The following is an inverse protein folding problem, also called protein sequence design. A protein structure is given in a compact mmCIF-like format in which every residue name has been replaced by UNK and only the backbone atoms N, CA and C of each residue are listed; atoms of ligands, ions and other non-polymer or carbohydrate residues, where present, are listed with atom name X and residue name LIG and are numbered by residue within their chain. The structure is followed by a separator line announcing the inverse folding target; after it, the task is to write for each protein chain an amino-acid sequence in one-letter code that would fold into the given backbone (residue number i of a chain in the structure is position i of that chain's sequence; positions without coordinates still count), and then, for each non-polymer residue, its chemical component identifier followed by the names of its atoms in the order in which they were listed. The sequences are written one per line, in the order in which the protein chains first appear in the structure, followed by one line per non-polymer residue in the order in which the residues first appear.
data_IF_007086426832
#
_entry.id   IF_007086426832
#
_cell.length_a   1.000
_cell.length_b   1.000
_cell.length_c   1.000
_cell.angle_alpha   90.00
_cell.angle_beta   90.00
_cell.angle_gamma   90.00
#
_symmetry.space_group_name_H-M   'P 1'
#
loop_
_entity.id
_entity.type
_entity.pdbx_description
1 polymer ?
#
# COMPACT_ATOMS: atom_id res chain seq x y z
N UNK A 1 -5.27 -79.57 34.15
CA UNK A 1 -4.36 -79.19 32.56
C UNK A 1 -5.87 -78.62 32.17
N UNK A 2 -6.40 -77.04 31.88
CA UNK A 2 -7.23 -76.25 30.64
C UNK A 2 -7.24 -75.00 31.20
N UNK A 3 -6.30 -73.89 31.12
CA UNK A 3 -6.75 -72.65 31.08
C UNK A 3 -7.60 -71.54 30.62
N UNK A 4 -7.70 -70.74 31.33
CA UNK A 4 -8.26 -69.35 31.32
C UNK A 4 -8.30 -69.08 29.55
N UNK A 5 -9.41 -68.49 29.16
CA UNK A 5 -9.53 -67.04 28.59
C UNK A 5 -10.69 -66.49 28.70
N UNK A 6 -11.13 -65.33 29.18
CA UNK A 6 -12.02 -64.73 28.70
C UNK A 6 -11.68 -63.26 28.00
N UNK A 7 -12.04 -63.40 26.88
CA UNK A 7 -11.48 -61.82 26.64
C UNK A 7 -12.14 -60.42 26.87
N UNK A 8 -11.11 -59.76 27.20
CA UNK A 8 -11.84 -58.57 27.66
C UNK A 8 -11.82 -57.21 26.39
N UNK A 9 -13.05 -56.90 25.41
CA UNK A 9 -12.86 -56.00 24.34
C UNK A 9 -12.44 -54.91 24.78
N UNK A 10 -11.45 -53.95 24.78
CA UNK A 10 -11.05 -52.94 24.96
C UNK A 10 -11.97 -52.06 23.89
N UNK A 11 -12.65 -51.07 23.81
CA UNK A 11 -13.14 -50.28 22.94
C UNK A 11 -12.09 -48.93 23.03
N UNK A 12 -11.20 -48.86 21.96
CA UNK A 12 -10.05 -47.62 21.95
C UNK A 12 -11.12 -46.64 21.20
N UNK A 13 -10.80 -45.18 22.14
CA UNK A 13 -11.46 -44.09 21.12
C UNK A 13 -10.79 -43.44 20.04
N UNK A 14 -12.04 -43.25 18.73
CA UNK A 14 -11.06 -42.53 17.84
C UNK A 14 -10.90 -40.98 18.22
N UNK A 15 -10.09 -40.71 18.11
CA UNK A 15 -9.30 -39.60 18.23
C UNK A 15 -9.70 -38.71 17.11
N UNK A 16 -10.47 -38.06 16.95
CA UNK A 16 -11.18 -37.35 15.67
C UNK A 16 -9.80 -35.99 15.69
N UNK A 17 -8.67 -36.01 15.06
CA UNK A 17 -7.73 -35.07 14.65
C UNK A 17 -8.49 -34.30 13.78
N UNK A 18 -8.83 -33.17 13.93
CA UNK A 18 -9.24 -31.63 13.48
C UNK A 18 -8.16 -31.14 12.64
N UNK A 19 -8.34 -31.56 11.32
CA UNK A 19 -7.62 -31.42 10.24
C UNK A 19 -7.74 -30.06 9.96
N UNK A 20 -7.78 -28.75 10.69
CA UNK A 20 -8.16 -27.57 9.78
C UNK A 20 -6.99 -27.45 8.79
N UNK A 21 -6.97 -26.78 7.58
CA UNK A 21 -5.76 -26.45 6.64
C UNK A 21 -4.63 -25.59 7.43
N UNK A 22 -3.56 -27.01 7.40
CA UNK A 22 -2.81 -25.81 8.62
C UNK A 22 -1.86 -24.91 7.39
N UNK A 23 -1.42 -23.74 7.95
CA UNK A 23 -1.05 -22.73 7.74
C UNK A 23 0.36 -22.52 7.17
N UNK A 24 1.09 -21.73 6.27
CA UNK A 24 2.21 -21.59 5.59
C UNK A 24 3.20 -22.38 6.62
N UNK A 25 4.37 -22.76 5.75
CA UNK A 25 5.58 -23.86 6.61
C UNK A 25 6.39 -22.20 6.95
N UNK A 26 7.66 -22.64 7.68
CA UNK A 26 8.30 -21.76 7.21
C UNK A 26 9.35 -21.30 6.29
N UNK A 27 9.54 -22.32 5.76
CA UNK A 27 10.02 -22.17 4.23
C UNK A 27 9.04 -21.59 3.39
N UNK A 28 8.06 -21.99 3.24
CA UNK A 28 7.13 -21.32 2.49
C UNK A 28 6.61 -20.22 2.60
N UNK A 29 7.32 -19.41 4.06
CA UNK A 29 6.72 -18.25 4.53
C UNK A 29 7.83 -17.24 4.00
N UNK A 30 9.23 -17.71 4.23
CA UNK A 30 10.26 -17.39 3.48
C UNK A 30 10.54 -17.00 1.77
N UNK A 31 10.28 -18.08 1.66
CA UNK A 31 9.98 -18.06 0.20
C UNK A 31 8.69 -17.00 -0.35
N UNK A 32 7.91 -16.58 0.53
CA UNK A 32 6.86 -15.51 0.17
C UNK A 32 6.93 -13.88 0.42
N UNK A 33 7.97 -14.19 1.40
CA UNK A 33 8.49 -12.66 1.40
C UNK A 33 9.90 -12.25 0.51
N UNK A 34 10.42 -12.74 0.20
CA UNK A 34 11.48 -13.12 -0.91
C UNK A 34 10.72 -13.06 -2.61
N UNK A 35 9.54 -13.63 -2.50
CA UNK A 35 8.74 -13.52 -3.98
C UNK A 35 8.26 -12.03 -4.13
N UNK A 36 7.54 -11.32 -2.46
CA UNK A 36 7.16 -10.31 -2.72
C UNK A 36 8.16 -8.93 -2.85
N UNK A 37 9.23 -9.20 -2.59
CA UNK A 37 9.98 -8.56 -2.97
C UNK A 37 10.55 -8.16 -4.52
N UNK A 38 10.24 -9.01 -5.13
CA UNK A 38 9.88 -8.94 -6.61
C UNK A 38 8.76 -8.45 -7.10
N UNK A 39 7.78 -8.86 -6.37
CA UNK A 39 6.24 -8.19 -6.54
C UNK A 39 6.68 -6.60 -6.19
N UNK A 40 6.97 -5.89 -4.75
CA UNK A 40 7.81 -4.97 -5.02
C UNK A 40 8.29 -3.90 -5.78
N UNK A 41 9.20 -4.56 -6.47
CA UNK A 41 10.42 -4.13 -7.75
C UNK A 41 9.38 -3.68 -8.91
N UNK A 42 8.58 -4.44 -9.31
CA UNK A 42 8.15 -4.17 -10.61
C UNK A 42 6.78 -3.05 -10.16
N UNK A 43 5.92 -3.03 -8.80
CA UNK A 43 5.15 -2.45 -8.80
C UNK A 43 5.46 -1.11 -8.48
N UNK A 44 6.47 -0.74 -8.08
CA UNK A 44 7.82 0.64 -8.39
C UNK A 44 7.70 1.08 -9.32
N UNK A 45 7.94 0.00 -10.43
CA UNK A 45 8.89 0.44 -11.57
C UNK A 45 7.71 1.73 -12.23
N UNK A 46 8.19 2.89 -13.00
CA UNK A 46 7.26 3.52 -14.06
C UNK A 46 6.18 3.24 -14.66
N UNK A 47 6.26 2.05 -14.95
CA UNK A 47 5.28 1.53 -15.49
C UNK A 47 4.29 1.19 -15.36
N UNK A 48 4.03 0.93 -13.68
CA UNK A 48 3.14 0.54 -12.57
C UNK A 48 2.77 1.87 -11.91
N UNK A 49 3.63 2.49 -11.55
CA UNK A 49 3.58 4.10 -10.89
C UNK A 49 2.93 5.32 -11.52
N UNK A 50 3.38 5.36 -13.04
CA UNK A 50 2.97 6.82 -13.72
C UNK A 50 1.19 6.83 -13.81
N UNK A 51 0.54 5.80 -13.44
CA UNK A 51 -0.75 5.15 -13.68
C UNK A 51 -1.02 5.22 -12.08
N UNK A 52 -0.34 4.49 -11.11
CA UNK A 52 -1.05 4.43 -9.37
C UNK A 52 -0.41 5.81 -8.73
N UNK A 53 -0.74 6.54 -8.72
CA UNK A 53 -0.49 8.04 -8.61
C UNK A 53 -1.56 8.47 -7.64
N UNK A 54 -1.19 9.26 -6.41
CA UNK A 54 -2.16 9.95 -5.35
C UNK A 54 -2.99 11.03 -6.16
N UNK A 55 -2.82 11.76 -6.95
CA UNK A 55 -3.32 12.97 -7.69
C UNK A 55 -3.88 12.63 -8.92
N UNK A 56 -4.59 13.37 -9.62
CA UNK A 56 -5.23 13.29 -11.22
C UNK A 56 -4.50 13.43 -12.17
N UNK A 57 -3.26 13.71 -12.13
CA UNK A 57 -2.11 14.14 -13.44
C UNK A 57 -1.55 13.27 -13.46
N UNK A 58 -1.51 12.61 -14.66
CA UNK A 58 -0.89 10.94 -14.98
C UNK A 58 0.70 11.54 -15.08
N UNK A 59 1.70 10.52 -15.17
CA UNK A 59 2.93 10.51 -15.03
C UNK A 59 3.44 10.04 -16.62
N UNK A 60 4.44 10.76 -16.87
CA UNK A 60 5.27 10.45 -18.20
C UNK A 60 6.65 9.68 -18.35
N UNK A 61 7.17 9.01 -18.91
CA UNK A 61 8.48 8.53 -19.14
C UNK A 61 8.68 7.58 -17.63
N UNK A 62 10.39 7.20 -17.87
CA UNK A 62 10.57 6.51 -16.57
C UNK A 62 11.00 7.83 -14.88
N UNK A 63 11.47 9.12 -15.65
CA UNK A 63 11.59 10.06 -14.58
C UNK A 63 9.98 10.51 -13.75
N UNK A 64 9.00 10.13 -14.18
CA UNK A 64 7.68 10.35 -12.99
C UNK A 64 7.42 11.87 -12.93
N UNK A 65 7.42 12.51 -14.30
CA UNK A 65 7.02 13.94 -14.20
C UNK A 65 5.97 14.15 -15.18
N UNK A 66 5.18 15.10 -14.51
CA UNK A 66 3.71 15.22 -15.18
C UNK A 66 3.53 15.22 -16.37
N UNK A 67 2.30 14.65 -17.09
CA UNK A 67 2.01 14.72 -18.08
C UNK A 67 2.05 15.63 -19.02
N UNK A 68 2.43 15.88 -19.76
CA UNK A 68 3.43 17.47 -20.58
C UNK A 68 2.05 18.22 -21.56
N UNK A 69 0.65 17.45 -21.63
CA UNK A 69 -0.22 17.59 -22.50
C UNK A 69 -1.70 18.16 -21.18
N UNK A 70 -0.57 18.47 -19.80
CA UNK A 70 -2.46 18.56 -18.88
C UNK A 70 -3.57 17.83 -18.50
N UNK A 71 -3.49 16.62 -19.04
CA UNK A 71 -3.97 15.82 -19.00
C UNK A 71 -4.73 15.12 -17.78
N UNK A 72 -5.85 14.94 -17.12
CA UNK A 72 -5.99 14.26 -15.82
C UNK A 72 -6.92 13.09 -15.84
N UNK A 73 -7.17 12.50 -14.59
CA UNK A 73 -7.50 11.25 -14.25
C UNK A 73 -9.42 11.41 -15.13
N UNK A 74 -9.88 12.38 -14.99
CA UNK A 74 -11.55 12.36 -14.88
C UNK A 74 -12.73 11.81 -14.03
N UNK A 75 -13.80 11.73 -14.44
CA UNK A 75 -14.19 11.06 -13.53
C UNK A 75 -14.82 9.02 -13.43
N UNK A 76 -14.22 8.86 -14.11
CA UNK A 76 -13.83 7.33 -14.38
C UNK A 76 -12.66 6.86 -14.92
N UNK A 77 -11.55 7.47 -15.05
CA UNK A 77 -9.68 7.47 -15.49
C UNK A 77 -9.80 7.08 -16.56
N UNK A 78 -10.78 7.90 -17.63
CA UNK A 78 -10.49 7.65 -19.26
C UNK A 78 -10.18 8.79 -19.68
N UNK A 79 -10.18 9.88 -18.94
CA UNK A 79 -9.72 11.89 -19.18
C UNK A 79 -10.79 12.53 -18.85
N UNK A 80 -10.41 13.95 -18.63
CA UNK A 80 -11.46 14.65 -18.84
C UNK A 80 -12.71 14.96 -19.87
N UNK A 81 -13.98 15.41 -19.56
CA UNK A 81 -14.52 15.33 -20.38
C UNK A 81 -14.06 16.59 -21.41
N UNK A 82 -13.75 16.31 -22.89
CA UNK A 82 -13.99 16.88 -23.71
C UNK A 82 -12.50 16.76 -24.50
N UNK A 83 -11.14 15.64 -23.35
CA UNK A 83 -10.01 15.22 -23.81
C UNK A 83 -9.88 14.04 -22.64
N UNK A 84 -10.66 13.06 -23.87
CA UNK A 84 -10.48 11.42 -23.03
C UNK A 84 -9.05 11.26 -23.58
N UNK A 85 -8.43 9.86 -22.93
CA UNK A 85 -7.33 9.55 -23.31
C UNK A 85 -7.15 9.33 -24.65
N UNK A 86 -8.50 8.29 -25.00
CA UNK A 86 -8.36 7.60 -26.16
C UNK A 86 -8.21 8.86 -27.50
N UNK A 87 -8.15 10.06 -27.13
CA UNK A 87 -7.85 11.04 -28.27
C UNK A 87 -6.39 10.69 -28.72
N UNK A 88 -5.55 10.94 -27.84
CA UNK A 88 -3.87 10.42 -28.62
C UNK A 88 -3.35 8.94 -28.31
N UNK A 89 -4.19 7.77 -27.52
CA UNK A 89 -3.60 6.62 -27.10
C UNK A 89 -4.87 5.70 -28.04
N UNK A 90 -4.30 5.45 -29.09
CA UNK A 90 -4.77 4.57 -29.45
C UNK A 90 -4.35 2.64 -29.14
N UNK A 91 -5.64 1.78 -29.87
CA UNK A 91 -5.62 0.18 -29.41
C UNK A 91 -4.26 -0.47 -28.93
N UNK A 92 -3.31 0.26 -29.62
CA UNK A 92 -1.86 -0.55 -29.68
C UNK A 92 -0.61 0.66 -29.70
N UNK A 93 0.91 0.33 -29.77
CA UNK A 93 1.51 1.14 -29.81
C UNK A 93 1.96 1.75 -31.28
N UNK A 94 1.95 2.69 -31.79
CA UNK A 94 1.50 3.27 -33.22
C UNK A 94 3.60 2.55 -33.97
N UNK A 95 3.48 2.67 -34.65
CA UNK A 95 4.73 2.23 -35.85
C UNK A 95 5.58 3.32 -35.32
N UNK A 96 6.87 2.57 -35.45
CA UNK A 96 8.49 3.26 -35.20
C UNK A 96 8.24 4.65 -36.42
N UNK A 97 7.21 4.89 -37.25
CA UNK A 97 7.76 6.01 -38.03
C UNK A 97 6.94 7.10 -37.61
N UNK A 98 6.02 7.25 -36.71
CA UNK A 98 6.05 8.33 -35.64
C UNK A 98 7.17 8.72 -34.79
N UNK A 99 8.36 8.24 -34.42
CA UNK A 99 8.97 8.72 -33.51
C UNK A 99 8.83 8.10 -32.59
N UNK A 100 9.98 8.88 -31.98
CA UNK A 100 9.96 8.30 -30.18
C UNK A 100 9.37 9.12 -29.06
N UNK A 101 8.73 10.21 -29.54
CA UNK A 101 7.85 10.91 -29.07
C UNK A 101 6.23 10.75 -29.08
N UNK A 102 5.87 9.46 -30.11
CA UNK A 102 4.24 8.82 -30.53
C UNK A 102 3.81 8.68 -29.43
N UNK A 103 2.84 9.12 -29.10
CA UNK A 103 2.21 8.45 -27.81
C UNK A 103 2.03 6.46 -28.07
N UNK A 104 2.13 6.24 -26.20
CA UNK A 104 1.82 4.49 -26.38
C UNK A 104 0.43 4.36 -26.99
N UNK A 105 0.43 3.20 -26.63
CA UNK A 105 -1.09 2.77 -27.37
C UNK A 105 -0.89 1.01 -26.65
N UNK A 106 -2.66 0.55 -25.60
CA UNK A 106 -2.78 -0.67 -25.61
C UNK A 106 -4.55 -0.51 -25.49
N UNK A 107 -5.40 -1.64 -25.61
CA UNK A 107 -6.87 -1.22 -25.60
C UNK A 107 -6.89 -0.79 -23.94
N UNK A 108 -8.32 -0.01 -23.65
CA UNK A 108 -8.58 0.56 -22.71
C UNK A 108 -7.92 1.41 -22.15
N UNK A 109 -7.44 1.97 -22.57
CA UNK A 109 -5.97 3.08 -21.95
C UNK A 109 -6.82 3.98 -21.04
N UNK A 110 -6.62 4.01 -19.75
CA UNK A 110 -7.53 4.30 -18.49
C UNK A 110 -6.21 4.47 -17.26
N UNK A 111 -6.70 5.52 -16.05
CA UNK A 111 -6.22 5.63 -14.97
C UNK A 111 -6.93 4.23 -14.45
N UNK A 112 -7.00 3.63 -12.87
CA UNK A 112 -7.27 3.61 -11.87
C UNK A 112 -8.46 4.58 -11.94
N UNK A 113 -9.91 4.40 -11.55
CA UNK A 113 -10.73 5.23 -11.14
C UNK A 113 -10.86 5.96 -9.81
N UNK A 114 -11.20 7.34 -9.95
CA UNK A 114 -11.29 8.24 -8.67
C UNK A 114 -11.53 8.01 -7.52
N UNK A 115 -11.93 6.86 -7.06
CA UNK A 115 -12.57 6.50 -6.37
C UNK A 115 -11.72 5.38 -5.69
N UNK A 116 -10.71 4.75 -6.73
CA UNK A 116 -9.81 3.78 -6.18
C UNK A 116 -8.77 4.29 -7.06
N UNK A 117 -7.62 4.44 -6.65
CA UNK A 117 -6.45 5.33 -7.48
C UNK A 117 -5.28 3.92 -6.81
N UNK A 118 -5.48 3.76 -6.38
CA UNK A 118 -4.75 2.07 -5.65
C UNK A 118 -3.36 2.87 -5.66
N UNK A 119 -3.11 3.76 -4.56
CA UNK A 119 -1.57 4.28 -5.20
C UNK A 119 -0.37 3.41 -4.61
N UNK A 120 0.74 3.57 -5.61
CA UNK A 120 1.44 2.39 -5.35
C UNK A 120 2.80 3.01 -5.05
N UNK A 121 3.09 4.17 -5.57
CA UNK A 121 4.00 5.34 -5.95
C UNK A 121 4.89 5.29 -4.02
N UNK A 122 6.12 5.34 -4.07
CA UNK A 122 6.95 5.26 -2.74
C UNK A 122 6.33 4.56 -1.76
N UNK A 123 5.67 3.31 -1.55
CA UNK A 123 5.48 2.58 -0.71
C UNK A 123 6.04 1.73 -0.23
N UNK A 124 6.54 1.61 0.89
CA UNK A 124 7.75 0.26 2.02
C UNK A 124 7.00 -0.64 1.19
N UNK A 125 7.62 -1.49 1.69
CA UNK A 125 6.96 -3.17 1.58
C UNK A 125 6.19 -3.90 2.60
N UNK A 126 5.92 -3.04 3.79
CA UNK A 126 4.89 -3.54 4.85
C UNK A 126 3.50 -2.65 3.98
N UNK A 127 3.68 -1.28 3.68
CA UNK A 127 2.95 -0.54 3.21
C UNK A 127 2.21 -1.27 2.36
N UNK A 128 2.96 -1.32 0.65
CA UNK A 128 2.03 -1.82 -0.32
C UNK A 128 1.81 -3.28 -0.14
N UNK A 129 2.06 -4.46 0.90
CA UNK A 129 1.62 -5.44 1.00
C UNK A 129 0.02 -5.45 1.71
N UNK A 130 0.27 -4.22 2.61
CA UNK A 130 -0.97 -3.81 3.46
C UNK A 130 -2.19 -3.33 2.58
N UNK A 131 -2.08 -2.59 1.51
CA UNK A 131 -2.49 -2.03 0.22
C UNK A 131 -2.91 -3.09 -0.59
N UNK A 132 -2.87 -3.82 -1.04
CA UNK A 132 -2.78 -5.39 -2.03
C UNK A 132 -3.20 -6.24 -1.55
N UNK A 133 -3.51 -6.25 0.03
CA UNK A 133 -3.90 -7.27 0.82
C UNK A 133 -5.45 -6.94 1.48
N UNK A 134 -5.53 -5.66 1.28
CA UNK A 134 -7.40 -4.63 1.86
C UNK A 134 -7.71 -4.66 0.76
N UNK A 135 -9.02 -5.35 0.39
CA UNK A 135 -9.77 -5.41 -0.84
C UNK A 135 -10.55 -3.84 -0.51
N UNK A 136 -10.43 -3.33 0.45
CA UNK A 136 -11.27 -2.21 0.46
C UNK A 136 -9.81 -0.61 -0.08
N UNK A 137 -8.81 -1.31 -0.51
CA UNK A 137 -7.57 -0.42 -0.95
C UNK A 137 -7.18 -0.97 -2.18
N UNK A 138 -7.64 -1.70 -2.85
CA UNK A 138 -7.30 -2.45 -4.22
C UNK A 138 -8.06 -2.75 -5.23
N UNK A 139 -9.91 -1.96 -4.96
CA UNK A 139 -10.84 -2.29 -5.85
C UNK A 139 -11.65 -3.38 -5.55
N UNK A 140 -12.00 -4.05 -4.39
CA UNK A 140 -12.57 -5.37 -4.28
C UNK A 140 -12.02 -6.43 -4.57
N UNK A 141 -10.89 -6.47 -5.40
CA UNK A 141 -10.53 -7.77 -5.63
C UNK A 141 -10.09 -8.84 -4.98
N UNK A 142 -10.00 -9.79 -4.94
CA UNK A 142 -9.58 -10.89 -4.28
C UNK A 142 -8.02 -11.38 -4.86
N UNK A 143 -7.18 -12.57 -4.60
CA UNK A 143 -5.70 -12.66 -5.16
C UNK A 143 -6.10 -13.47 -6.60
N UNK A 144 -7.72 -14.08 -6.90
CA UNK A 144 -7.72 -14.26 -8.11
C UNK A 144 -7.77 -12.94 -9.07
N UNK A 145 -8.66 -12.43 -8.68
CA UNK A 145 -8.93 -11.31 -9.19
C UNK A 145 -7.67 -10.13 -9.60
N UNK A 146 -6.93 -10.03 -8.58
CA UNK A 146 -5.41 -9.58 -8.96
C UNK A 146 -4.87 -10.11 -9.65
N UNK A 147 -4.46 -11.84 -9.51
CA UNK A 147 -3.68 -12.05 -10.17
C UNK A 147 -4.18 -11.95 -12.19
N UNK A 148 -5.13 -12.53 -11.73
CA UNK A 148 -5.61 -12.09 -13.91
C UNK A 148 -5.84 -10.81 -13.49
N UNK A 149 -5.45 -9.76 -13.33
CA UNK A 149 -5.26 -8.22 -13.75
C UNK A 149 -3.80 -8.18 -13.97
N UNK A 150 -2.86 -8.72 -12.95
CA UNK A 150 -1.63 -8.43 -13.21
C UNK A 150 -1.15 -9.75 -14.42
N UNK A 151 -1.72 -10.43 -14.41
CA UNK A 151 -1.15 -11.27 -15.97
C UNK A 151 -2.00 -11.24 -17.30
N UNK A 152 -3.07 -10.72 -17.17
CA UNK A 152 -4.06 -10.61 -18.52
C UNK A 152 -4.83 -9.76 -19.19
N UNK A 153 -4.73 -8.21 -18.08
CA UNK A 153 -5.14 -7.06 -18.76
C UNK A 153 -3.94 -6.18 -19.64
N UNK A 154 -4.28 -6.23 -20.72
CA UNK A 154 -3.60 -5.38 -22.12
C UNK A 154 -2.54 -4.15 -21.90
N UNK A 155 -3.53 -3.61 -20.66
CA UNK A 155 -3.12 -2.19 -20.88
C UNK A 155 -1.81 -2.26 -19.30
N UNK A 156 -2.06 -3.46 -18.56
CA UNK A 156 -0.82 -3.54 -17.82
C UNK A 156 0.12 -4.88 -17.95
N UNK A 157 0.06 -5.19 -19.34
CA UNK A 157 1.21 -5.99 -20.01
C UNK A 157 1.58 -5.42 -21.31
N UNK A 158 1.20 -3.82 -21.50
CA UNK A 158 2.34 -2.72 -22.30
C UNK A 158 2.94 -2.96 -21.41
N UNK A 159 3.05 -3.06 -19.99
CA UNK A 159 4.45 -2.72 -19.07
C UNK A 159 5.96 -3.38 -19.57
N UNK A 160 5.48 -4.63 -20.21
CA UNK A 160 6.38 -5.53 -20.92
C UNK A 160 6.87 -5.03 -22.66
N UNK A 161 5.59 -4.65 -22.94
CA UNK A 161 5.99 -4.57 -24.78
C UNK A 161 5.73 -2.53 -24.64
N UNK A 162 6.13 -1.39 -24.21
CA UNK A 162 5.91 -0.35 -24.04
C UNK A 162 6.01 0.45 -25.66
N UNK A 163 6.77 -0.14 -26.43
CA UNK A 163 6.78 0.24 -27.95
C UNK A 163 7.72 1.57 -27.85
N UNK A 164 7.95 1.85 -29.01
CA UNK A 164 8.97 3.23 -29.50
C UNK A 164 10.40 2.77 -28.37
N UNK A 165 11.42 3.96 -28.20
CA UNK A 165 12.50 3.41 -27.07
C UNK A 165 12.18 3.63 -25.38
N UNK A 166 10.78 2.90 -25.24
CA UNK A 166 10.69 3.13 -23.92
C UNK A 166 11.04 1.64 -22.87
N UNK A 167 11.54 1.58 -21.93
CA UNK A 167 12.47 0.57 -21.16
C UNK A 167 10.79 -0.25 -20.82
N UNK A 168 11.22 -1.75 -21.10
CA UNK A 168 10.08 -2.44 -20.36
C UNK A 168 10.29 -2.63 -18.99
N UNK A 169 9.53 -3.02 -18.13
CA UNK A 169 9.84 -4.09 -16.73
C UNK A 169 10.97 -4.62 -16.90
N UNK A 170 11.78 -4.49 -16.13
CA UNK A 170 13.03 -5.57 -16.09
C UNK A 170 13.11 -6.64 -15.06
N UNK A 171 12.22 -7.09 -14.35
CA UNK A 171 11.49 -8.55 -14.16
C UNK A 171 10.76 -9.10 -15.19
N UNK A 172 11.09 -10.22 -16.06
CA UNK A 172 9.80 -10.73 -16.88
C UNK A 172 8.62 -10.98 -16.58
N UNK A 173 8.03 -10.75 -17.53
CA UNK A 173 6.51 -11.16 -16.67
C UNK A 173 5.95 -12.11 -16.28
N UNK A 174 6.44 -13.78 -16.71
CA UNK A 174 6.49 -14.57 -16.11
C UNK A 174 6.58 -14.56 -14.39
N UNK A 175 8.11 -14.67 -14.36
CA UNK A 175 8.84 -14.26 -12.82
C UNK A 175 8.19 -13.23 -12.44
N UNK A 176 7.54 -12.48 -12.97
CA UNK A 176 6.51 -11.83 -11.97
C UNK A 176 4.79 -12.15 -11.75
N UNK A 177 4.46 -12.51 -12.11
CA UNK A 177 3.27 -13.63 -11.88
C UNK A 177 3.29 -14.66 -11.28
N UNK A 178 4.46 -15.55 -11.91
CA UNK A 178 5.05 -16.69 -10.66
C UNK A 178 5.54 -15.96 -9.75
N UNK A 179 6.27 -15.11 -8.92
CA UNK A 179 6.34 -14.50 -7.78
C UNK A 179 5.38 -14.02 -7.17
N UNK A 180 3.61 -13.27 -8.00
CA UNK A 180 3.06 -12.85 -7.06
C UNK A 180 2.06 -14.08 -6.76
N UNK A 181 1.91 -15.58 -7.75
CA UNK A 181 1.01 -16.47 -7.35
C UNK A 181 1.68 -17.04 -5.85
N UNK A 182 2.85 -17.87 -6.00
CA UNK A 182 3.95 -17.59 -4.60
C UNK A 182 3.80 -17.26 -3.06
N UNK A 183 3.65 -15.42 -3.74
CA UNK A 183 3.24 -14.84 -1.89
C UNK A 183 1.63 -15.19 -1.73
N UNK A 184 0.70 -14.93 -2.84
CA UNK A 184 -0.79 -15.15 -2.71
C UNK A 184 -1.23 -16.56 -2.09
N UNK A 185 -0.28 -17.52 -2.41
CA UNK A 185 -0.63 -18.74 -2.05
C UNK A 185 -0.81 -19.09 -0.32
N UNK A 186 0.89 -18.12 -0.21
CA UNK A 186 1.26 -18.24 1.06
C UNK A 186 0.64 -17.43 2.07
N UNK A 187 -0.33 -17.01 1.57
CA UNK A 187 -1.78 -16.26 2.46
C UNK A 187 -0.84 -14.42 2.56
N UNK A 188 -0.36 -14.27 1.49
CA UNK A 188 0.46 -12.77 1.02
C UNK A 188 1.29 -12.09 2.52
N UNK A 189 1.91 -12.89 3.29
CA UNK A 189 3.13 -12.58 4.01
C UNK A 189 3.83 -11.97 3.89
N UNK A 190 4.33 -10.88 4.40
CA UNK A 190 5.38 -10.23 4.12
C UNK A 190 6.48 -9.68 5.93
N UNK A 191 7.38 -9.08 5.46
CA UNK A 191 8.12 -8.72 6.46
C UNK A 191 8.05 -7.47 7.29
N UNK A 192 7.58 -7.49 8.40
CA UNK A 192 7.47 -6.15 9.31
C UNK A 192 5.52 -5.95 9.70
N UNK A 193 4.75 -7.30 8.93
CA UNK A 193 3.45 -7.48 9.58
C UNK A 193 3.40 -8.80 9.95
N UNK A 194 3.23 -8.48 11.33
CA UNK A 194 2.89 -9.78 12.03
C UNK A 194 1.49 -9.93 11.78
N UNK A 195 0.82 -11.14 11.65
CA UNK A 195 -0.39 -11.56 11.23
C UNK A 195 -0.99 -11.27 12.74
N UNK A 196 -1.45 -10.16 12.82
CA UNK A 196 -2.13 -9.52 14.43
C UNK A 196 -3.44 -9.92 14.26
N UNK A 197 -4.12 -10.84 13.86
CA UNK A 197 -5.25 -11.75 13.96
C UNK A 197 -5.21 -13.20 14.85
N UNK A 198 -3.93 -13.43 14.76
CA UNK A 198 -3.58 -14.44 15.53
C UNK A 198 -2.80 -14.54 16.99
N UNK A 199 -2.17 -13.20 17.52
CA UNK A 199 -1.79 -12.89 18.99
C UNK A 199 -2.76 -11.61 19.07
N UNK A 200 -3.74 -11.92 20.37
CA UNK A 200 -4.83 -10.62 20.52
C UNK A 200 -4.15 -9.67 21.21
N UNK A 201 -2.80 -9.20 20.39
CA UNK A 201 -1.94 -8.11 21.20
C UNK A 201 -1.56 -6.97 20.13
N UNK A 202 -2.20 -5.58 20.18
CA UNK A 202 -2.03 -4.46 19.41
C UNK A 202 -0.67 -3.65 19.88
N UNK A 203 0.24 -4.50 19.66
CA UNK A 203 1.39 -3.38 19.50
C UNK A 203 1.56 -2.30 18.76
N UNK A 204 2.21 -1.27 19.38
CA UNK A 204 2.16 0.10 19.04
C UNK A 204 3.60 0.12 18.59
N UNK A 205 3.75 0.77 17.68
CA UNK A 205 5.19 1.09 17.37
C UNK A 205 5.12 2.90 17.58
N UNK A 206 6.07 3.28 18.20
CA UNK A 206 6.42 4.88 18.73
C UNK A 206 7.43 5.22 17.11
N UNK A 207 7.24 6.45 17.00
CA UNK A 207 8.32 7.10 15.99
C UNK A 207 9.43 7.66 16.61
N UNK A 208 10.71 7.03 15.63
CA UNK A 208 11.97 7.56 15.70
C UNK A 208 12.71 8.88 16.18
N UNK A 209 11.99 9.90 15.64
CA UNK A 209 12.51 11.01 15.67
C UNK A 209 11.61 12.52 16.11
N UNK A 210 11.61 13.04 16.71
CA UNK A 210 10.98 14.33 17.56
C UNK A 210 10.64 15.35 16.22
N UNK A 211 9.74 16.23 16.20
CA UNK A 211 9.01 17.30 15.44
C UNK A 211 10.58 18.78 15.35
N UNK A 212 9.99 18.88 14.25
CA UNK A 212 10.98 20.44 13.87
C UNK A 212 10.29 21.81 14.09
N UNK A 213 10.97 22.88 13.47
CA UNK A 213 9.99 24.01 13.53
C UNK A 213 9.09 24.13 11.99
N UNK A 214 9.67 23.57 11.45
CA UNK A 214 8.81 23.49 9.69
C UNK A 214 7.33 22.73 9.75
N UNK A 215 7.36 21.58 10.88
CA UNK A 215 6.13 21.24 10.96
C UNK A 215 4.86 21.95 12.05
N UNK A 216 5.01 23.19 12.15
CA UNK A 216 3.85 24.13 13.06
C UNK A 216 3.17 24.37 11.95
N UNK A 217 2.35 24.45 11.03
CA UNK A 217 1.34 24.66 10.07
C UNK A 217 0.03 24.07 10.47
N UNK A 218 0.31 23.45 11.64
CA UNK A 218 -0.96 22.42 12.37
C UNK A 218 -1.37 22.80 13.74
N UNK A 219 -2.50 24.28 13.57
CA UNK A 219 -3.30 24.61 14.84
C UNK A 219 -3.40 23.33 15.82
N UNK A 220 -2.84 23.76 17.28
CA UNK A 220 -2.45 22.66 18.54
C UNK A 220 -1.60 22.09 18.96
N UNK A 221 -0.19 21.95 18.11
CA UNK A 221 1.33 21.46 18.54
C UNK A 221 2.07 22.36 19.05
N UNK A 222 2.91 21.86 19.54
CA UNK A 222 4.23 22.63 20.25
C UNK A 222 5.71 21.87 19.77
N UNK A 223 6.60 22.46 19.74
CA UNK A 223 7.76 22.03 20.09
C UNK A 223 8.18 20.52 20.51
N UNK A 224 8.64 19.73 20.43
CA UNK A 224 8.57 18.49 21.29
C UNK A 224 6.79 17.50 21.01
N UNK A 225 5.99 17.95 21.20
CA UNK A 225 4.98 16.90 21.13
C UNK A 225 4.97 15.86 19.85
N UNK A 226 4.51 15.10 20.14
CA UNK A 226 4.21 13.32 19.12
C UNK A 226 3.17 13.82 18.13
N UNK A 227 3.24 14.28 16.99
CA UNK A 227 2.22 14.81 15.96
C UNK A 227 2.20 12.77 14.99
N UNK A 228 1.22 12.55 15.09
CA UNK A 228 0.77 11.46 14.40
C UNK A 228 0.29 12.13 12.96
N UNK A 229 1.18 11.86 11.99
CA UNK A 229 1.41 12.66 10.75
C UNK A 229 0.62 13.06 10.11
N UNK A 230 0.98 12.82 8.63
CA UNK A 230 0.05 12.85 7.52
C UNK A 230 0.65 12.20 5.73
N UNK A 231 1.91 11.32 6.36
CA UNK A 231 2.76 10.89 7.02
C UNK A 231 2.52 10.44 8.48
N UNK A 232 1.30 9.74 8.78
CA UNK A 232 0.40 9.29 9.72
C UNK A 232 -1.34 9.53 9.51
N UNK A 233 -1.52 10.03 10.58
CA UNK A 233 -2.66 10.28 10.43
C UNK A 233 -3.89 11.29 9.39
N UNK A 234 -4.76 10.25 9.38
CA UNK A 234 -5.79 10.48 9.75
C UNK A 234 -6.84 9.34 10.20
N UNK A 235 -6.79 8.68 11.22
CA UNK A 235 -7.88 7.90 11.86
C UNK A 235 -8.42 8.45 13.26
N UNK A 236 -9.60 9.62 13.00
CA UNK A 236 -10.53 9.78 13.68
C UNK A 236 -11.07 9.08 14.79
N UNK A 237 -10.65 8.94 15.96
CA UNK A 237 -11.38 8.38 17.14
C UNK A 237 -12.21 9.36 18.05
N UNK A 238 -13.22 9.06 18.21
CA UNK A 238 -14.67 9.59 19.17
C UNK A 238 -14.74 8.85 19.92
N UNK A 239 -13.81 10.01 21.31
CA UNK A 239 -13.61 9.48 22.81
C UNK A 239 -15.18 9.51 23.62
N UNK A 240 -15.78 8.51 23.57
CA UNK A 240 -16.65 9.20 24.56
C UNK A 240 -16.51 9.35 26.14
N UNK A 241 -16.86 10.50 26.56
CA UNK A 241 -16.43 11.25 27.44
C UNK A 241 -17.33 10.15 28.87
N UNK A 242 -15.88 9.33 29.75
CA UNK A 242 -16.85 9.40 31.04
C UNK A 242 -15.52 9.84 31.70
N UNK A 243 -15.96 10.22 33.24
CA UNK A 243 -15.13 11.15 34.73
C UNK A 243 -14.36 12.42 34.43
N UNK A 244 -14.73 13.10 35.03
CA UNK A 244 -14.63 14.46 35.28
C UNK A 244 -14.26 14.77 36.58
N UNK A 245 -12.78 14.78 37.01
CA UNK A 245 -11.96 15.58 38.14
C UNK A 245 -10.86 16.13 37.37
N UNK A 246 -10.94 17.49 37.85
CA UNK A 246 -10.20 18.47 37.61
C UNK A 246 -9.38 18.95 38.38
N UNK A 247 -8.40 18.15 39.19
CA UNK A 247 -7.34 19.04 39.58
C UNK A 247 -6.21 20.08 39.62
N UNK A 248 -6.99 21.16 39.84
CA UNK A 248 -6.09 22.39 39.62
C UNK A 248 -5.08 22.55 40.50
N UNK A 249 -3.95 22.20 40.00
CA UNK A 249 -2.68 22.96 40.67
C UNK A 249 -2.15 23.97 39.93
N UNK A 250 -1.60 25.06 41.15
CA UNK A 250 -1.50 26.20 40.75
C UNK A 250 -0.19 26.41 41.15
N UNK A 251 0.47 27.20 39.91
CA UNK A 251 1.90 27.79 40.09
C UNK A 251 2.34 29.06 40.43
N UNK A 252 2.88 29.59 41.53
CA UNK A 252 3.28 30.85 41.96
C UNK A 252 4.01 31.31 40.74
N UNK A 253 3.82 32.52 40.56
CA UNK A 253 4.96 33.63 39.75
C UNK A 253 6.11 33.78 40.99
N UNK A 254 7.06 33.30 39.99
CA UNK A 254 8.20 34.17 40.73
C UNK A 254 8.30 35.42 39.80
N UNK A 255 8.75 36.27 40.48
CA UNK A 255 9.38 37.43 39.95
C UNK A 255 10.20 38.19 40.85
N UNK A 256 11.93 38.77 39.56
CA UNK A 256 13.10 39.58 40.71
C UNK A 256 12.69 41.15 39.25
N UNK A 257 13.05 41.79 39.37
CA UNK A 257 12.87 43.25 39.12
C UNK A 257 14.36 43.78 38.32
N UNK A 258 14.10 45.09 37.63
CA UNK A 258 14.87 46.05 37.36
C UNK A 258 14.76 46.28 35.86
N UNK A 259 14.79 47.24 35.24
CA UNK A 259 14.98 48.71 35.70
C UNK A 259 14.32 49.48 34.39
N UNK A 260 13.43 50.82 34.79
CA UNK A 260 13.06 51.55 33.75
C UNK A 260 14.08 52.86 33.98
N UNK A 261 14.12 53.51 32.76
CA UNK A 261 15.08 54.74 32.66
C UNK A 261 14.04 55.58 31.92
N UNK A 262 13.76 56.86 32.25
CA UNK A 262 13.08 57.74 31.97
C UNK A 262 14.07 58.93 31.00
N UNK A 263 13.50 59.40 30.32
CA UNK A 263 13.52 60.57 29.59
C UNK A 263 12.35 61.98 29.70
N UNK A 264 12.56 63.08 29.86
CA UNK A 264 11.75 64.11 29.89
C UNK A 264 11.41 64.99 28.52
N UNK A 265 10.32 65.39 29.10
CA UNK A 265 10.01 66.66 27.87
C UNK A 265 10.28 66.74 26.54
#
# INVERSE_FOLDING_TARGET
MRHELRGLAMLAPLALAACGPAGPSAEQRAAAVDAFATVKEVFQHPRCQNCHIPGDAPLQFDAGVAHAQAVVRGPDGHGAPGLPCGTCHGESNPPASYGPHAPPGAPHWALPPPSMRMVTQGLSAPALCAMIKDTKENNGRDFAALIKHVSEDKLVLWGWNPGGERKPVPVPHAQFVEKFKVWADAGAVSVGVTDARRSGEMTNFPSERPATAEDRAVPGHRKGDPIPGLAGSAVGWNARRENRETLRVFEPRAGTTRKASLVPA
#
